data_IF_862744018824
#
_entry.id   IF_862744018824
#
_cell.length_a   1.000
_cell.length_b   1.000
_cell.length_c   1.000
_cell.angle_alpha   90.00
_cell.angle_beta   90.00
_cell.angle_gamma   90.00
#
_symmetry.space_group_name_H-M   'P 1'
#
loop_
_entity.id
_entity.type
_entity.pdbx_description
1 polymer ?
#
# COMPACT_ATOMS: atom_id res chain seq x y z
N UNK A 1 15.59 -1.73 -24.61
CA UNK A 1 15.75 -0.46 -23.73
C UNK A 1 14.10 -0.38 -23.60
N UNK A 2 14.21 -0.20 -21.47
CA UNK A 2 13.42 0.06 -20.98
C UNK A 2 12.52 1.01 -21.48
N UNK A 3 11.19 1.09 -22.00
CA UNK A 3 10.34 1.96 -22.35
C UNK A 3 9.54 2.52 -21.26
N UNK A 4 10.10 3.93 -21.09
CA UNK A 4 9.72 4.88 -19.71
C UNK A 4 8.28 5.26 -19.58
N UNK A 5 7.67 5.68 -21.09
CA UNK A 5 6.33 6.02 -21.09
C UNK A 5 5.10 5.38 -20.30
N UNK A 6 5.65 3.76 -20.43
CA UNK A 6 4.50 3.23 -19.74
C UNK A 6 4.34 3.21 -18.88
N UNK A 7 2.89 2.80 -17.97
CA UNK A 7 2.60 2.92 -16.64
C UNK A 7 3.06 1.27 -15.87
N UNK A 8 2.77 1.29 -14.71
CA UNK A 8 4.06 -0.25 -13.65
C UNK A 8 3.29 -1.13 -14.52
N UNK A 9 1.94 -1.14 -14.37
CA UNK A 9 1.53 -2.57 -14.83
C UNK A 9 2.15 -2.88 -16.11
N UNK A 10 2.04 -2.38 -17.31
CA UNK A 10 2.23 -1.90 -18.84
C UNK A 10 3.88 -2.57 -19.11
N UNK A 11 4.71 -1.89 -17.79
CA UNK A 11 6.11 -2.56 -17.30
C UNK A 11 6.19 -3.61 -17.08
N UNK A 12 5.47 -4.05 -15.94
CA UNK A 12 5.27 -5.98 -15.42
C UNK A 12 4.91 -6.78 -17.08
N UNK A 13 3.92 -6.07 -18.10
CA UNK A 13 3.16 -6.91 -18.89
C UNK A 13 2.10 -7.73 -18.01
N UNK A 14 2.05 -6.66 -17.17
CA UNK A 14 0.48 -7.17 -16.38
C UNK A 14 -1.21 -6.60 -16.84
N UNK A 15 -1.71 -7.01 -16.48
CA UNK A 15 -3.00 -6.17 -16.80
C UNK A 15 -3.38 -4.97 -15.63
N UNK A 16 -3.87 -3.70 -15.83
CA UNK A 16 -4.25 -2.72 -15.48
C UNK A 16 -5.52 -3.24 -14.34
N UNK A 17 -5.30 -3.23 -12.92
CA UNK A 17 -6.50 -3.65 -11.80
C UNK A 17 -5.77 -3.77 -10.67
N UNK A 18 -6.80 -3.87 -9.91
CA UNK A 18 -6.46 -3.87 -8.33
C UNK A 18 -6.22 -5.17 -7.87
N UNK A 19 -7.31 -6.15 -8.64
CA UNK A 19 -6.76 -7.63 -8.48
C UNK A 19 -5.62 -8.10 -9.08
N UNK A 20 -4.47 -8.13 -8.29
CA UNK A 20 -3.10 -8.47 -8.68
C UNK A 20 -2.82 -9.79 -8.63
N UNK A 21 -2.28 -10.79 -8.76
CA UNK A 21 -1.55 -12.01 -8.89
C UNK A 21 0.29 -12.15 -8.05
N UNK A 22 -0.29 -11.40 -6.34
CA UNK A 22 1.49 -11.34 -6.49
C UNK A 22 2.79 -12.36 -6.72
N UNK A 23 2.91 -13.58 -7.06
CA UNK A 23 3.50 -14.75 -7.29
C UNK A 23 4.07 -14.06 -8.90
N UNK A 24 3.40 -14.21 -9.62
CA UNK A 24 3.14 -13.37 -11.24
C UNK A 24 3.99 -12.37 -11.21
N UNK A 25 3.59 -10.74 -10.50
CA UNK A 25 4.19 -10.19 -9.93
C UNK A 25 5.23 -9.81 -9.81
N UNK A 26 5.78 -10.92 -8.61
CA UNK A 26 7.02 -11.01 -8.18
C UNK A 26 8.28 -12.07 -8.76
N UNK A 27 7.47 -12.65 -10.11
CA UNK A 27 8.06 -13.60 -11.13
C UNK A 27 8.92 -12.38 -12.23
N UNK A 28 7.95 -11.63 -12.26
CA UNK A 28 7.76 -10.49 -13.78
C UNK A 28 8.91 -9.43 -13.49
N UNK A 29 9.40 -9.37 -11.90
CA UNK A 29 10.48 -8.40 -11.24
C UNK A 29 11.39 -8.90 -11.11
N UNK A 30 11.72 -10.49 -10.88
CA UNK A 30 13.08 -10.99 -10.86
C UNK A 30 13.32 -11.20 -12.59
N UNK A 31 12.34 -11.52 -13.63
CA UNK A 31 12.92 -11.14 -14.46
C UNK A 31 13.41 -9.82 -14.98
N UNK A 32 12.87 -8.73 -14.88
CA UNK A 32 13.11 -7.44 -15.19
C UNK A 32 14.22 -6.64 -14.52
N UNK A 33 14.76 -7.52 -13.26
CA UNK A 33 15.91 -7.14 -12.65
C UNK A 33 17.40 -7.92 -13.45
N UNK A 34 17.31 -8.97 -13.61
CA UNK A 34 18.12 -9.71 -14.55
C UNK A 34 18.37 -8.64 -15.76
N UNK A 35 17.29 -8.57 -16.66
CA UNK A 35 17.84 -7.39 -17.98
C UNK A 35 18.63 -6.36 -17.28
N UNK A 36 18.52 -5.70 -16.34
CA UNK A 36 18.60 -4.26 -16.22
C UNK A 36 19.88 -4.23 -14.96
N UNK A 37 20.73 -5.43 -14.55
CA UNK A 37 21.40 -5.86 -13.60
C UNK A 37 22.63 -4.99 -13.95
N UNK A 38 23.46 -4.32 -13.19
CA UNK A 38 24.67 -3.35 -13.20
C UNK A 38 25.91 -4.31 -14.05
N UNK A 39 25.91 -5.27 -13.43
CA UNK A 39 26.65 -6.08 -13.95
C UNK A 39 26.80 -6.35 -15.58
N UNK A 40 25.95 -6.56 -16.02
CA UNK A 40 25.43 -6.63 -17.67
C UNK A 40 26.23 -5.34 -18.09
N UNK A 41 26.21 -4.47 -17.52
CA UNK A 41 26.65 -3.23 -17.87
C UNK A 41 28.12 -2.58 -17.32
N UNK A 42 28.36 -3.25 -16.77
CA UNK A 42 30.05 -3.16 -16.52
C UNK A 42 31.01 -2.63 -17.87
N UNK A 43 31.43 -3.11 -18.76
CA UNK A 43 31.51 -3.13 -19.90
C UNK A 43 30.84 -2.21 -20.86
N UNK A 44 29.94 -1.35 -20.18
CA UNK A 44 28.88 -0.45 -21.61
C UNK A 44 29.54 0.81 -21.17
N UNK A 45 29.18 1.80 -22.08
CA UNK A 45 29.31 3.24 -21.88
C UNK A 45 28.66 3.47 -20.78
N UNK A 46 29.24 5.08 -20.40
CA UNK A 46 28.12 5.84 -19.54
C UNK A 46 26.76 6.04 -19.82
N UNK A 47 26.53 6.17 -21.00
CA UNK A 47 25.62 6.25 -21.05
C UNK A 47 24.57 5.54 -21.05
N UNK A 48 24.53 3.34 -21.38
CA UNK A 48 24.10 2.35 -21.01
C UNK A 48 24.26 2.35 -19.67
N UNK A 49 25.30 2.76 -18.73
CA UNK A 49 25.38 2.35 -17.10
C UNK A 49 24.20 3.46 -16.29
N UNK A 50 23.65 4.61 -16.92
CA UNK A 50 22.96 5.44 -16.68
C UNK A 50 21.57 4.81 -16.72
N UNK A 51 21.25 4.46 -17.83
CA UNK A 51 20.03 4.42 -18.24
C UNK A 51 19.81 2.83 -17.82
N UNK A 52 20.68 2.08 -17.36
CA UNK A 52 20.65 0.34 -16.72
C UNK A 52 19.99 0.58 -15.22
N UNK A 53 21.17 1.98 -14.70
CA UNK A 53 20.27 2.56 -13.23
C UNK A 53 18.87 2.92 -13.12
N UNK A 54 18.43 3.97 -13.80
CA UNK A 54 17.18 4.84 -14.23
C UNK A 54 16.26 3.33 -14.39
N UNK A 55 16.47 2.40 -15.04
CA UNK A 55 15.39 1.27 -15.59
C UNK A 55 15.54 0.93 -13.86
N UNK A 56 16.66 0.20 -13.34
CA UNK A 56 16.53 -0.48 -12.46
C UNK A 56 15.69 -0.09 -11.05
N UNK A 57 15.76 1.70 -11.18
CA UNK A 57 15.13 2.17 -9.99
C UNK A 57 13.71 2.44 -10.24
N UNK A 58 13.61 2.66 -11.42
CA UNK A 58 12.19 2.66 -11.93
C UNK A 58 11.03 1.02 -11.85
N UNK A 59 11.81 -0.27 -11.96
CA UNK A 59 11.15 -1.49 -11.59
C UNK A 59 11.23 -1.29 -10.42
N UNK A 60 12.17 -0.93 -9.53
CA UNK A 60 11.87 -0.83 -8.13
C UNK A 60 10.83 -0.07 -7.48
N UNK A 61 10.65 0.97 -8.08
CA UNK A 61 9.34 1.88 -7.62
C UNK A 61 8.09 0.95 -8.29
N UNK A 62 7.72 0.82 -9.20
CA UNK A 62 6.81 0.24 -9.65
C UNK A 62 6.35 -1.19 -8.73
N UNK A 63 7.44 -2.23 -8.76
CA UNK A 63 7.03 -3.21 -8.05
C UNK A 63 6.89 -2.86 -6.14
N UNK A 64 7.39 -2.10 -5.52
CA UNK A 64 6.64 -1.48 -4.55
C UNK A 64 5.59 -0.61 -4.90
N UNK A 65 4.99 -0.44 -5.41
CA UNK A 65 3.93 0.51 -5.20
C UNK A 65 2.97 -0.51 -5.41
N UNK A 66 3.44 -1.39 -7.10
CA UNK A 66 1.84 -2.39 -7.55
C UNK A 66 1.89 -3.69 -6.40
N UNK A 67 3.13 -3.94 -5.51
CA UNK A 67 2.78 -5.16 -4.16
C UNK A 67 2.13 -4.62 -3.36
N UNK A 68 1.78 -3.62 -2.58
CA UNK A 68 1.38 -2.58 -1.68
C UNK A 68 -0.16 -2.27 -1.97
N UNK A 69 -1.75 -3.36 -1.68
CA UNK A 69 -2.97 -3.21 -1.85
C UNK A 69 -2.55 -0.87 -1.70
N UNK A 70 -2.41 -0.55 -0.58
CA UNK A 70 -2.95 1.29 -0.28
C UNK A 70 -2.22 1.78 -1.63
N UNK A 71 -0.87 1.87 -1.71
CA UNK A 71 -0.06 2.25 -3.03
C UNK A 71 -0.72 1.49 -4.55
N UNK A 72 -1.03 0.41 -4.55
CA UNK A 72 -1.34 -0.10 -5.90
C UNK A 72 -2.89 1.28 -6.03
N UNK A 73 -3.40 1.23 -5.19
CA UNK A 73 -5.36 1.79 -5.07
C UNK A 73 -5.20 3.40 -5.37
N UNK A 74 -3.83 3.98 -4.61
CA UNK A 74 -3.53 5.52 -5.34
C UNK A 74 -2.90 5.42 -6.56
N UNK A 75 -1.89 4.74 -7.04
CA UNK A 75 -1.91 4.39 -8.51
C UNK A 75 -2.81 4.49 -9.34
N UNK A 76 -3.38 3.33 -8.84
CA UNK A 76 -4.32 3.27 -10.30
C UNK A 76 -5.69 4.79 -9.91
N UNK A 77 -6.06 5.25 -8.96
CA UNK A 77 -6.79 6.71 -9.41
C UNK A 77 -6.09 7.39 -10.00
N UNK A 78 -4.59 7.37 -9.67
CA UNK A 78 -3.40 8.64 -10.21
C UNK A 78 -4.09 8.58 -11.91
N UNK A 79 -4.24 7.02 -12.19
CA UNK A 79 -4.31 6.83 -13.49
C UNK A 79 -5.68 7.09 -14.34
N UNK A 80 -6.24 7.57 -13.20
CA UNK A 80 -7.77 8.48 -13.78
C UNK A 80 -7.85 9.49 -13.33
N UNK A 81 -6.32 10.17 -13.07
CA UNK A 81 -6.54 11.76 -13.09
C UNK A 81 -6.95 12.23 -11.29
N UNK A 82 -7.33 11.16 -10.42
CA UNK A 82 -7.36 11.67 -9.32
C UNK A 82 -6.25 10.90 -8.41
N UNK A 83 -5.71 12.34 -7.44
CA UNK A 83 -4.52 12.94 -6.97
C UNK A 83 -4.79 12.51 -5.26
N UNK A 84 -4.28 11.85 -4.68
CA UNK A 84 -4.61 11.34 -3.02
C UNK A 84 -3.35 12.07 -2.71
N UNK A 85 -3.38 13.22 -2.24
CA UNK A 85 -2.72 14.12 -1.30
C UNK A 85 -3.07 13.03 0.39
N UNK A 86 -1.88 12.64 0.83
CA UNK A 86 -2.21 11.77 2.22
C UNK A 86 -2.17 12.91 3.29
N UNK A 87 -1.65 14.28 3.18
CA UNK A 87 -1.79 15.20 4.31
C UNK A 87 -3.03 16.28 4.56
N UNK A 88 -3.46 16.19 3.22
CA UNK A 88 -4.47 17.33 3.27
C UNK A 88 -5.99 16.52 3.15
N UNK A 89 -6.17 15.31 2.75
CA UNK A 89 -7.31 14.38 2.24
C UNK A 89 -7.90 13.78 3.86
N UNK A 90 -8.61 14.52 4.66
CA UNK A 90 -9.69 13.84 5.47
C UNK A 90 -10.52 13.20 4.62
N UNK A 91 -11.14 12.37 5.41
CA UNK A 91 -12.60 11.74 5.18
C UNK A 91 -13.59 12.65 6.32
N UNK A 92 -14.84 13.04 4.99
CA UNK A 92 -15.96 13.35 5.45
C UNK A 92 -16.99 12.38 6.11
N UNK A 93 -17.11 11.47 6.51
CA UNK A 93 -17.65 10.22 6.39
C UNK A 93 -17.66 10.26 8.49
N UNK A 94 -18.49 10.79 9.04
CA UNK A 94 -18.87 11.01 10.15
C UNK A 94 -18.66 9.81 10.88
N UNK A 95 -19.43 8.78 10.64
CA UNK A 95 -19.67 7.27 11.20
C UNK A 95 -17.91 6.79 11.48
N UNK A 96 -17.38 7.13 10.36
CA UNK A 96 -15.93 6.49 10.03
C UNK A 96 -15.16 7.41 11.39
N UNK A 97 -15.45 8.79 11.37
CA UNK A 97 -14.06 9.61 12.06
C UNK A 97 -14.61 9.43 13.53
N UNK A 98 -15.85 8.84 14.02
CA UNK A 98 -16.40 8.39 15.17
C UNK A 98 -15.62 6.71 15.69
N UNK A 99 -15.50 6.12 14.69
CA UNK A 99 -14.80 4.37 14.39
C UNK A 99 -13.30 5.11 14.93
N UNK A 100 -12.70 6.45 13.89
CA UNK A 100 -11.71 6.69 14.61
C UNK A 100 -11.09 6.67 15.90
N UNK A 101 -12.18 7.60 16.68
CA UNK A 101 -11.54 7.70 17.71
C UNK A 101 -11.98 6.95 18.88
N UNK A 102 -12.79 6.50 18.78
CA UNK A 102 -12.87 4.91 19.80
C UNK A 102 -11.81 4.16 19.24
N UNK A 103 -11.00 3.79 18.02
CA UNK A 103 -10.13 2.33 18.01
C UNK A 103 -8.93 3.04 18.45
N UNK A 104 -8.57 4.65 18.37
CA UNK A 104 -7.27 5.45 19.41
C UNK A 104 -7.50 5.24 20.49
N UNK A 105 -8.88 5.84 21.16
CA UNK A 105 -8.93 5.25 22.67
C UNK A 105 -8.37 4.17 23.51
N UNK A 106 -8.95 2.68 22.44
CA UNK A 106 -8.73 1.98 22.95
C UNK A 106 -7.32 1.13 22.63
N UNK A 107 -6.57 1.78 21.92
CA UNK A 107 -5.23 1.82 21.56
C UNK A 107 -4.05 2.42 23.05
N UNK A 108 -4.87 3.33 23.09
CA UNK A 108 -4.13 4.52 24.44
C UNK A 108 -4.72 3.99 25.56
N UNK A 109 -5.34 2.89 26.02
CA UNK A 109 -6.32 2.82 27.28
C UNK A 109 -5.49 1.55 27.39
N UNK A 110 -4.99 0.47 26.10
CA UNK A 110 -4.78 -1.04 26.15
C UNK A 110 -3.87 -1.16 26.81
N UNK A 111 -2.51 -0.06 27.48
CA UNK A 111 -1.34 -0.29 27.98
C UNK A 111 -1.82 -0.87 29.72
N UNK A 112 -3.12 0.53 29.99
CA UNK A 112 -3.51 -0.04 31.28
C UNK A 112 -4.57 -1.00 31.73
N UNK A 113 -4.74 -1.83 30.83
CA UNK A 113 -5.77 -3.07 30.81
C UNK A 113 -5.27 -4.24 31.42
N UNK A 114 -6.30 -4.92 32.27
CA UNK A 114 -5.74 -6.31 33.11
C UNK A 114 -4.66 -7.48 32.37
N UNK A 115 -4.88 -7.23 30.78
CA UNK A 115 -4.49 -7.75 29.90
C UNK A 115 -3.46 -6.68 28.82
N UNK A 116 -2.66 -6.27 28.27
CA UNK A 116 -2.29 -5.39 27.48
C UNK A 116 -2.19 -6.10 26.26
N UNK A 117 -1.58 -7.34 26.39
CA UNK A 117 -1.59 -8.29 24.82
C UNK A 117 -2.54 -8.71 24.52
N UNK A 118 -4.08 -8.85 24.97
CA UNK A 118 -4.89 -9.28 24.61
C UNK A 118 -5.69 -8.64 24.49
N UNK A 119 -5.68 -6.98 24.85
CA UNK A 119 -6.78 -5.98 24.32
C UNK A 119 -5.86 -5.40 23.04
N UNK A 120 -4.53 -5.56 23.03
CA UNK A 120 -3.86 -5.27 21.74
C UNK A 120 -3.96 -6.34 20.24
N UNK A 121 -4.34 -7.24 20.77
CA UNK A 121 -4.24 -8.55 19.88
C UNK A 121 -5.90 -8.49 19.33
N UNK A 122 -6.70 -8.00 20.23
CA UNK A 122 -8.44 -8.02 19.68
C UNK A 122 -8.48 -6.60 18.64
N UNK A 123 -7.50 -5.61 18.96
CA UNK A 123 -7.73 -4.81 18.30
C UNK A 123 -6.96 -4.80 17.23
N UNK A 124 -6.08 -5.20 17.04
CA UNK A 124 -5.39 -5.74 15.81
C UNK A 124 -6.27 -6.38 14.68
N UNK A 125 -7.18 -7.54 15.31
CA UNK A 125 -7.64 -8.46 15.17
C UNK A 125 -9.28 -7.82 14.14
N UNK A 126 -9.58 -6.87 14.72
CA UNK A 126 -10.71 -5.83 14.10
C UNK A 126 -10.24 -4.92 13.50
N UNK A 127 -9.11 -4.39 13.36
CA UNK A 127 -8.05 -3.95 12.43
C UNK A 127 -8.06 -4.22 10.56
N UNK A 128 -7.52 -5.61 11.26
CA UNK A 128 -7.37 -6.60 10.58
C UNK A 128 -8.57 -6.94 9.15
N UNK A 129 -9.86 -7.13 10.29
CA UNK A 129 -11.29 -7.37 9.64
C UNK A 129 -11.53 -6.09 8.67
N UNK A 130 -11.32 -5.31 9.18
CA UNK A 130 -11.85 -3.72 8.14
C UNK A 130 -10.88 -3.79 7.26
N UNK A 131 -9.53 -4.17 7.66
CA UNK A 131 -8.81 -3.68 5.87
C UNK A 131 -8.87 -4.61 5.43
N UNK A 132 -9.44 -6.37 5.57
CA UNK A 132 -9.94 -6.74 4.38
C UNK A 132 -11.38 -6.52 3.49
N UNK A 133 -12.10 -5.60 4.65
CA UNK A 133 -13.03 -5.19 4.00
C UNK A 133 -12.96 -4.34 2.92
N UNK A 134 -12.49 -3.27 3.48
CA UNK A 134 -12.17 -2.00 2.54
C UNK A 134 -11.29 -2.65 1.46
N UNK A 135 -10.45 -3.83 1.25
CA UNK A 135 -9.90 -4.02 0.33
C UNK A 135 -10.27 -4.73 -1.16
N UNK A 136 -11.34 -5.16 0.02
CA UNK A 136 -12.70 -6.45 -1.36
C UNK A 136 -13.43 -4.96 -1.88
N UNK A 137 -14.12 -3.97 -1.06
CA UNK A 137 -15.15 -3.01 -1.37
C UNK A 137 -13.84 -2.22 -2.51
N UNK A 138 -12.61 -1.84 -2.71
CA UNK A 138 -11.54 -0.94 -3.26
C UNK A 138 -11.74 -1.80 -4.74
N UNK A 139 -11.57 -2.79 -4.58
CA UNK A 139 -11.88 -4.02 -5.63
C UNK A 139 -12.55 -3.49 -6.65
N UNK A 140 -13.64 -3.43 -5.83
CA UNK A 140 -15.39 -3.50 -7.11
C UNK A 140 -15.29 -1.95 -7.23
N UNK A 141 -15.09 -1.30 -6.38
CA UNK A 141 -15.43 0.24 -7.20
C UNK A 141 -13.58 1.19 -8.12
N UNK A 142 -12.76 -0.07 -7.79
CA UNK A 142 -11.95 0.33 -9.12
C UNK A 142 -12.18 -0.48 -10.17
N UNK A 143 -12.86 -1.61 -10.28
CA UNK A 143 -13.27 -2.58 -11.74
C UNK A 143 -14.14 -1.65 -12.20
N UNK A 144 -15.36 -1.29 -11.58
CA UNK A 144 -16.40 -0.46 -11.92
C UNK A 144 -15.99 1.36 -12.66
N UNK A 145 -15.00 1.84 -12.13
CA UNK A 145 -14.63 3.03 -12.43
C UNK A 145 -15.41 4.24 -12.63
N UNK A 146 -16.23 4.27 -12.54
CA UNK A 146 -17.49 5.47 -12.62
C UNK A 146 -16.90 6.68 -11.72
N UNK A 147 -17.12 7.95 -12.13
CA UNK A 147 -16.68 8.79 -11.37
C UNK A 147 -17.34 8.69 -9.79
N UNK A 148 -19.01 8.42 -9.50
CA UNK A 148 -18.59 7.88 -8.18
C UNK A 148 -18.12 7.03 -7.57
N UNK A 149 -18.09 5.82 -8.36
CA UNK A 149 -16.93 4.77 -7.94
C UNK A 149 -15.85 5.11 -7.29
N UNK A 150 -14.92 5.74 -8.44
CA UNK A 150 -13.60 6.43 -7.88
C UNK A 150 -13.48 7.35 -6.94
N UNK A 151 -14.73 8.24 -6.53
CA UNK A 151 -15.02 9.12 -5.22
C UNK A 151 -15.10 7.79 -4.01
N UNK A 152 -15.72 7.01 -4.14
CA UNK A 152 -15.62 5.67 -2.81
C UNK A 152 -14.61 5.05 -2.63
N UNK A 153 -13.75 5.01 -3.87
CA UNK A 153 -12.57 4.21 -3.81
C UNK A 153 -11.38 5.48 -3.17
N UNK A 154 -11.54 6.53 -3.54
CA UNK A 154 -10.77 7.37 -2.42
C UNK A 154 -10.95 7.46 -1.16
N UNK A 155 -12.05 7.28 -1.20
CA UNK A 155 -12.69 7.06 0.21
C UNK A 155 -12.62 6.25 1.27
N UNK A 156 -12.00 5.24 0.48
CA UNK A 156 -11.53 3.37 0.85
C UNK A 156 -10.61 3.88 1.43
N UNK A 157 -9.66 4.10 0.09
CA UNK A 157 -8.16 4.30 0.68
C UNK A 157 -7.66 5.30 1.65
N UNK A 158 -8.48 5.89 2.09
CA UNK A 158 -8.29 6.75 3.09
C UNK A 158 -8.58 6.35 4.50
N UNK A 159 -9.48 5.41 4.71
CA UNK A 159 -10.12 4.64 5.64
C UNK A 159 -8.84 3.30 5.70
N UNK A 160 -8.18 3.29 4.86
CA UNK A 160 -7.16 2.05 5.13
C UNK A 160 -5.73 2.53 5.14
N UNK A 161 -5.25 3.78 4.69
CA UNK A 161 -4.07 4.43 5.60
C UNK A 161 -4.55 4.36 6.39
N UNK A 162 -5.52 5.51 7.29
CA UNK A 162 -5.73 5.64 8.91
C UNK A 162 -5.76 4.05 9.32
N UNK A 163 -6.22 3.11 9.14
CA UNK A 163 -6.36 1.88 9.45
C UNK A 163 -4.73 1.02 9.65
N UNK A 164 -4.08 1.49 8.68
CA UNK A 164 -2.72 1.42 8.92
C UNK A 164 -1.51 1.66 9.36
N UNK A 165 -1.82 3.00 9.96
CA UNK A 165 -1.23 4.02 10.85
C UNK A 165 -1.55 3.34 12.29
N UNK A 166 -2.46 3.03 12.28
CA UNK A 166 -2.91 2.83 13.84
C UNK A 166 -2.64 1.05 14.26
N UNK A 167 -2.77 0.03 13.18
CA UNK A 167 -1.81 -0.56 13.19
C UNK A 167 -0.18 -1.13 13.78
N UNK A 168 0.49 0.57 12.84
CA UNK A 168 1.93 0.35 13.22
C UNK A 168 1.79 0.43 14.09
N UNK A 169 0.82 1.61 14.98
CA UNK A 169 1.02 2.10 16.39
C UNK A 169 0.95 0.45 17.31
N UNK A 170 0.04 0.12 17.00
CA UNK A 170 -0.47 -0.94 18.12
C UNK A 170 0.72 -2.07 17.95
N UNK A 171 1.56 -2.33 16.92
CA UNK A 171 2.59 -3.24 16.59
C UNK A 171 3.90 -2.50 17.82
N UNK A 172 3.91 -1.23 17.36
CA UNK A 172 4.92 -0.55 17.88
C UNK A 172 4.64 -0.49 20.13
N UNK A 173 3.73 -0.48 19.53
CA UNK A 173 3.15 -0.55 21.83
C UNK A 173 3.54 -2.21 21.91
N UNK A 174 3.23 -2.98 21.13
CA UNK A 174 3.51 -4.65 21.46
C UNK A 174 4.58 -4.81 21.96
N UNK A 175 5.49 -4.25 20.88
CA UNK A 175 6.72 -4.66 21.09
C UNK A 175 7.43 -3.55 22.70
N UNK A 176 7.12 -2.67 22.59
CA UNK A 176 7.40 -2.30 23.96
C UNK A 176 7.35 -2.86 24.75
N UNK A 177 5.98 -3.34 25.42
CA UNK A 177 5.72 -4.31 26.33
C UNK A 177 6.13 -5.67 26.50
N UNK A 178 6.40 -6.01 25.43
CA UNK A 178 7.71 -7.54 25.33
C UNK A 178 9.19 -7.06 25.92
N UNK A 179 9.29 -5.27 25.25
CA UNK A 179 10.86 -5.07 26.05
C UNK A 179 10.74 -5.04 27.90
N UNK A 180 9.51 -4.69 28.09
CA UNK A 180 9.35 -4.19 29.39
C UNK A 180 9.47 -5.88 30.47
N UNK A 181 8.85 -6.34 29.63
CA UNK A 181 8.33 -7.43 30.72
C UNK A 181 10.00 -8.37 30.85
N UNK A 182 10.87 -8.16 30.00
CA UNK A 182 11.88 -8.90 29.97
C UNK A 182 13.22 -8.02 31.31
#
# INVERSE_FOLDING_TARGET
MLDFSKNYFELFGLPVGFVLDGRELASRFRELQRVVHPDRYANASDHERRLSMQAATRINEAFQVLKEPISRGRYLLSLHGIDIDSETDNTTDAAFLMQQMELREELESARSQADPHQALGDLMARITASQKRLTGQLALQLEAASSEQLDLARESLRKMQFLQKLRDQAEQLEAELDEQAL
#
